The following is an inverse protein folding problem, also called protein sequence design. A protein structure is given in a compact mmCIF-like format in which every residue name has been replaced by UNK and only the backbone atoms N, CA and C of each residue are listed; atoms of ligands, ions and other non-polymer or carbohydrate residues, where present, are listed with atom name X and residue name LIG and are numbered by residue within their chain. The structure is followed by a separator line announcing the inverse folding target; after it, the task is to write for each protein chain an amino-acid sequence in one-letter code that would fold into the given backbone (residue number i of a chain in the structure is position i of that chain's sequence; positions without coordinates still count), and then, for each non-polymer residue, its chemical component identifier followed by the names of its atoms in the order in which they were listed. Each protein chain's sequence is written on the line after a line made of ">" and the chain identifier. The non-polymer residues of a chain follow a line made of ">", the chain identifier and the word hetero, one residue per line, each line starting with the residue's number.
data_IF_614721766218
#
_entry.id   IF_614721766218
#
_cell.length_a   1.000
_cell.length_b   1.000
_cell.length_c   1.000
_cell.angle_alpha   90.00
_cell.angle_beta   90.00
_cell.angle_gamma   90.00
#
_symmetry.space_group_name_H-M   'P 1'
#
loop_
_entity.id
_entity.type
_entity.pdbx_description
1 polymer ?
#
# COMPACT_ATOMS: atom_id res chain seq x y z
N UNK A 1 -4.37 -30.10 2.47
CA UNK A 1 -4.59 -28.93 1.78
C UNK A 1 -4.19 -28.09 3.58
N UNK A 2 -3.01 -27.66 3.31
CA UNK A 2 -2.98 -26.45 4.21
C UNK A 2 -4.05 -25.17 4.34
N UNK A 3 -4.09 -24.73 5.18
CA UNK A 3 -5.19 -23.17 5.99
C UNK A 3 -4.32 -22.12 6.40
N UNK A 4 -4.50 -21.51 5.65
CA UNK A 4 -3.97 -20.15 5.80
C UNK A 4 -4.69 -19.07 6.53
N UNK A 5 -4.64 -18.11 7.75
CA UNK A 5 -5.17 -17.23 7.59
C UNK A 5 -4.99 -15.80 8.52
N UNK A 6 -5.13 -14.54 7.68
CA UNK A 6 -4.76 -14.00 7.78
C UNK A 6 -6.32 -12.69 8.64
N UNK A 7 -5.87 -12.53 10.50
CA UNK A 7 -6.87 -11.58 11.01
C UNK A 7 -6.46 -10.39 11.22
N UNK A 8 -7.40 -9.95 10.49
CA UNK A 8 -7.52 -8.27 11.11
C UNK A 8 -8.57 -8.15 12.53
N UNK A 9 -8.01 -7.56 13.61
CA UNK A 9 -9.07 -7.28 14.79
C UNK A 9 -9.30 -6.22 15.52
N UNK A 10 -10.19 -5.36 15.97
CA UNK A 10 -10.09 -4.29 17.16
C UNK A 10 -11.58 -4.56 17.48
N UNK A 11 -11.04 -4.90 18.68
CA UNK A 11 -12.30 -4.89 19.97
C UNK A 11 -13.08 -6.36 19.77
N UNK A 12 -14.97 -5.89 19.37
CA UNK A 12 -15.48 -7.24 19.13
C UNK A 12 -15.36 -7.26 17.37
N UNK A 13 -14.99 -6.63 16.58
CA UNK A 13 -14.77 -6.21 14.86
C UNK A 13 -13.68 -7.32 14.54
N UNK A 14 -14.12 -8.30 13.30
CA UNK A 14 -12.89 -8.73 12.98
C UNK A 14 -13.18 -9.14 11.59
N UNK A 15 -11.82 -9.25 10.39
CA UNK A 15 -11.70 -9.59 9.27
C UNK A 15 -11.07 -10.81 8.98
N UNK A 16 -11.90 -12.06 9.06
CA UNK A 16 -10.20 -13.21 8.98
C UNK A 16 -10.45 -13.62 7.37
N UNK A 17 -9.65 -13.84 6.80
CA UNK A 17 -9.30 -14.07 5.36
C UNK A 17 -8.69 -15.85 5.61
N UNK A 18 -9.35 -16.60 5.40
CA UNK A 18 -8.87 -17.92 5.14
C UNK A 18 -8.54 -18.27 3.45
N UNK A 19 -7.07 -19.01 3.18
CA UNK A 19 -6.42 -19.09 1.95
C UNK A 19 -6.45 -21.08 2.31
N UNK A 20 -6.67 -21.20 1.55
CA UNK A 20 -6.76 -22.85 1.11
C UNK A 20 -5.94 -23.26 0.17
N UNK A 21 -4.82 -24.06 0.02
CA UNK A 21 -3.73 -24.71 -0.71
C UNK A 21 -2.71 -25.29 -0.33
N UNK A 22 -1.78 -25.75 -1.26
CA UNK A 22 -0.58 -26.39 -0.88
C UNK A 22 0.59 -25.41 -1.29
N UNK A 23 -0.09 -23.64 -1.69
CA UNK A 23 0.75 -23.17 -2.06
C UNK A 23 0.05 -21.65 -1.74
N UNK A 24 0.65 -20.51 -0.81
CA UNK A 24 -0.08 -19.70 -0.36
C UNK A 24 -0.14 -18.18 -1.46
N UNK A 25 1.40 -18.59 -2.45
CA UNK A 25 1.12 -17.48 -3.89
C UNK A 25 0.02 -18.39 -4.85
N UNK A 26 -0.84 -19.48 -4.52
CA UNK A 26 -1.34 -19.80 -5.56
C UNK A 26 -2.90 -20.01 -5.03
N UNK A 27 -3.27 -20.12 -3.72
CA UNK A 27 -4.11 -20.45 -3.03
C UNK A 27 -5.57 -21.47 -3.90
N UNK A 28 -5.86 -22.56 -3.69
CA UNK A 28 -7.34 -23.06 -4.49
C UNK A 28 -8.37 -22.25 -4.26
N UNK A 29 -8.88 -21.37 -2.89
CA UNK A 29 -10.05 -20.83 -2.59
C UNK A 29 -9.59 -20.12 -1.49
N UNK A 30 -10.28 -18.75 -1.59
CA UNK A 30 -9.82 -17.84 -0.42
C UNK A 30 -11.74 -17.31 0.05
N UNK A 31 -11.27 -17.56 1.12
CA UNK A 31 -12.63 -16.82 1.84
C UNK A 31 -12.48 -15.56 2.84
N UNK A 32 -13.55 -15.19 2.87
CA UNK A 32 -13.29 -14.02 3.87
C UNK A 32 -15.11 -13.90 4.76
N UNK A 33 -13.99 -13.81 6.59
CA UNK A 33 -15.47 -13.77 7.30
C UNK A 33 -15.56 -12.88 8.08
N UNK A 34 -16.22 -12.20 7.78
CA UNK A 34 -16.90 -10.41 8.46
C UNK A 34 -17.01 -10.62 9.99
N UNK A 35 -16.55 -10.29 11.19
CA UNK A 35 -17.25 -10.30 12.42
C UNK A 35 -17.61 -8.61 12.78
N UNK A 36 -18.68 -8.47 13.70
CA UNK A 36 -18.96 -7.34 14.31
C UNK A 36 -19.52 -6.38 13.16
N UNK A 37 -19.02 -5.51 13.51
CA UNK A 37 -18.88 -4.27 11.85
C UNK A 37 -17.23 -3.92 11.84
N UNK A 38 -16.94 -3.77 10.86
CA UNK A 38 -15.49 -3.46 10.53
C UNK A 38 -15.13 -1.71 10.24
N UNK A 39 -16.84 -1.49 9.61
CA UNK A 39 -16.58 -0.16 8.89
C UNK A 39 -16.16 -0.18 7.67
N UNK A 40 -15.81 1.22 7.06
CA UNK A 40 -14.71 1.22 6.12
C UNK A 40 -13.66 0.62 5.71
N UNK A 41 -12.92 0.15 6.73
CA UNK A 41 -11.60 -0.71 6.99
C UNK A 41 -11.70 -2.03 5.41
N UNK A 42 -12.95 -2.55 6.15
CA UNK A 42 -13.17 -3.79 4.75
C UNK A 42 -13.17 -3.35 3.60
N UNK A 43 -13.70 -2.31 3.15
CA UNK A 43 -14.01 -2.14 1.67
C UNK A 43 -12.90 -1.36 1.01
N UNK A 44 -11.82 -0.55 1.76
CA UNK A 44 -10.28 -0.05 1.98
C UNK A 44 -9.52 -1.39 1.51
N UNK A 45 -9.65 -2.44 2.52
CA UNK A 45 -9.09 -3.56 2.52
C UNK A 45 -9.04 -4.22 0.78
N UNK A 46 -10.51 -4.10 0.51
CA UNK A 46 -11.06 -5.01 -0.56
C UNK A 46 -9.88 -4.21 -1.94
N UNK A 47 -10.56 -2.99 -1.66
CA UNK A 47 -9.82 -1.95 -3.04
C UNK A 47 -8.28 -2.26 -2.87
N UNK A 48 -7.48 -2.12 -1.99
CA UNK A 48 -6.03 -2.49 -1.65
C UNK A 48 -5.69 -3.72 -1.95
N UNK A 49 -6.47 -4.98 -2.11
CA UNK A 49 -6.10 -6.36 -2.38
C UNK A 49 -6.72 -6.16 -4.06
N UNK A 50 -7.46 -5.79 -4.65
CA UNK A 50 -7.37 -5.64 -6.05
C UNK A 50 -7.05 -4.80 -6.73
N UNK A 51 -6.19 -3.67 -6.44
CA UNK A 51 -4.86 -3.36 -6.94
C UNK A 51 -3.88 -4.40 -7.50
N UNK A 52 -3.65 -5.03 -6.96
CA UNK A 52 -2.48 -6.20 -6.65
C UNK A 52 -1.03 -5.54 -5.91
N UNK A 53 -0.37 -6.23 -6.39
CA UNK A 53 0.76 -5.65 -5.86
C UNK A 53 1.68 -5.02 -6.69
N UNK A 54 1.74 -4.06 -5.43
CA UNK A 54 3.23 -2.68 -6.20
C UNK A 54 4.06 -3.69 -6.54
N UNK A 55 4.95 -2.77 -7.79
CA UNK A 55 5.59 -2.86 -8.78
C UNK A 55 6.90 -3.72 -8.33
N UNK A 56 7.50 -2.57 -6.87
CA UNK A 56 8.79 -3.65 -6.51
C UNK A 56 8.45 -4.88 -5.37
N UNK A 57 7.03 -5.04 -5.31
CA UNK A 57 6.75 -6.54 -4.60
C UNK A 57 6.49 -7.65 -5.54
N UNK A 58 6.24 -7.61 -7.07
CA UNK A 58 5.99 -7.83 -7.83
C UNK A 58 7.16 -9.35 -8.18
N UNK A 59 8.28 -9.46 -7.54
CA UNK A 59 9.59 -10.15 -7.31
C UNK A 59 8.87 -11.47 -6.20
N UNK A 60 7.98 -10.91 -5.69
CA UNK A 60 7.76 -12.35 -4.38
C UNK A 60 6.41 -12.33 -4.22
N UNK A 61 5.44 -11.69 -4.89
CA UNK A 61 3.96 -11.48 -4.96
C UNK A 61 3.28 -11.28 -6.34
N UNK A 62 2.89 -12.76 -6.35
CA UNK A 62 2.22 -13.18 -7.83
C UNK A 62 1.03 -12.21 -8.30
N UNK A 63 0.26 -11.92 -7.58
CA UNK A 63 -1.25 -11.08 -7.86
C UNK A 63 -1.73 -10.69 -6.67
N UNK A 64 -3.71 -10.31 -7.19
CA UNK A 64 -4.51 -9.92 -5.87
C UNK A 64 -5.02 -11.37 -5.19
N UNK A 65 -4.64 -12.49 -5.55
CA UNK A 65 -4.81 -13.61 -4.71
C UNK A 65 -4.34 -14.25 -4.15
N UNK A 66 -2.87 -13.62 -4.23
CA UNK A 66 -1.68 -14.34 -3.39
C UNK A 66 -1.89 -13.73 -2.04
N UNK A 67 -1.26 -14.49 -1.53
CA UNK A 67 -2.16 -14.42 0.06
C UNK A 67 -1.13 -13.79 0.86
N UNK A 68 0.32 -13.76 0.63
CA UNK A 68 1.42 -12.66 0.77
C UNK A 68 0.99 -11.38 0.47
N UNK A 69 0.62 -11.21 -0.39
CA UNK A 69 -0.04 -10.04 -1.30
C UNK A 69 -1.19 -9.48 -0.34
N UNK A 70 -2.05 -10.23 0.57
CA UNK A 70 -3.28 -9.83 1.05
C UNK A 70 -2.72 -9.80 2.48
N UNK A 71 -1.70 -10.29 2.91
CA UNK A 71 -0.89 -10.23 4.76
C UNK A 71 -0.66 -8.68 4.23
N UNK A 72 0.36 -8.67 3.64
CA UNK A 72 0.98 -6.74 3.25
C UNK A 72 -0.20 -5.73 3.14
N UNK A 73 -1.49 -5.83 2.23
CA UNK A 73 -2.11 -5.33 1.88
C UNK A 73 -3.46 -5.10 3.20
N UNK A 74 -3.29 -5.96 4.38
CA UNK A 74 -3.95 -6.13 5.09
C UNK A 74 -2.98 -5.06 6.40
N UNK A 75 -1.68 -5.23 6.49
CA UNK A 75 -1.04 -4.38 7.31
C UNK A 75 -0.93 -3.40 6.66
N UNK A 76 -0.84 -3.13 6.25
CA UNK A 76 -0.87 -1.74 5.24
C UNK A 76 -2.44 -0.59 5.26
N UNK A 77 -3.22 -1.34 5.58
CA UNK A 77 -4.82 -0.90 5.80
C UNK A 77 -4.65 -0.67 7.75
N UNK A 78 -3.96 -1.62 8.52
CA UNK A 78 -4.13 -1.57 9.41
C UNK A 78 -3.47 -0.26 10.09
N UNK A 79 -2.30 0.03 8.98
CA UNK A 79 -1.55 0.98 9.71
C UNK A 79 -2.42 2.39 9.81
N UNK A 80 -3.52 2.69 8.67
CA UNK A 80 -3.96 3.74 7.75
C UNK A 80 -5.35 3.75 9.07
N UNK A 81 -5.52 2.44 10.15
CA UNK A 81 -6.76 2.88 10.87
C UNK A 81 -5.92 2.55 12.01
N UNK A 82 -6.00 2.94 12.99
CA UNK A 82 -5.75 3.16 14.15
C UNK A 82 -6.65 2.35 15.02
N UNK A 83 -5.80 1.01 16.01
CA UNK A 83 -6.33 0.28 16.76
C UNK A 83 -6.93 -0.97 16.15
N UNK A 84 -6.27 -1.16 14.57
CA UNK A 84 -6.58 -2.72 14.31
C UNK A 84 -5.20 -3.25 13.99
N UNK A 85 -5.16 -4.94 14.42
CA UNK A 85 -4.13 -5.29 14.65
C UNK A 85 -4.15 -6.12 13.46
N UNK A 86 -2.99 -6.28 12.93
CA UNK A 86 -2.80 -7.98 11.50
C UNK A 86 -1.69 -9.36 12.27
N UNK A 87 -2.83 -10.53 12.29
CA UNK A 87 -2.22 -11.13 12.80
C UNK A 87 -2.43 -12.56 11.59
N UNK A 88 -1.23 -13.33 11.41
CA UNK A 88 -1.29 -13.98 10.50
C UNK A 88 -0.28 -15.50 10.45
N UNK A 89 -0.58 -16.82 10.20
CA UNK A 89 0.04 -17.83 9.97
C UNK A 89 0.58 -18.40 8.89
N UNK A 90 0.93 -17.94 7.79
CA UNK A 90 2.04 -17.44 6.66
C UNK A 90 2.89 -18.02 7.18
N UNK A 91 3.44 -18.95 6.21
CA UNK A 91 4.85 -19.26 6.28
C UNK A 91 5.71 -17.46 5.89
N UNK A 92 7.00 -17.64 6.75
CA UNK A 92 7.87 -16.41 6.13
C UNK A 92 8.09 -16.58 5.03
N UNK A 93 7.96 -15.21 4.15
CA UNK A 93 8.79 -14.97 2.60
C UNK A 93 9.94 -15.70 2.98
N UNK A 94 10.55 -16.58 2.18
CA UNK A 94 11.78 -16.70 2.00
C UNK A 94 12.89 -15.18 1.44
N UNK A 95 13.78 -14.96 2.37
CA UNK A 95 14.43 -13.97 2.15
C UNK A 95 15.13 -14.29 0.74
N UNK A 96 15.39 -12.78 -0.12
CA UNK A 96 15.75 -13.31 -1.65
C UNK A 96 17.28 -13.48 -1.24
N UNK A 97 17.81 -14.75 -2.07
CA UNK A 97 19.56 -15.34 -1.73
C UNK A 97 19.80 -14.26 -2.23
N UNK A 98 20.77 -13.67 -1.78
CA UNK A 98 21.88 -12.80 -1.85
C UNK A 98 22.94 -13.58 -2.82
N UNK A 99 21.90 -13.03 -4.10
CA UNK A 99 23.03 -13.33 -4.77
C UNK A 99 23.83 -12.60 -4.96
N UNK A 100 25.93 -12.08 -4.97
CA UNK A 100 26.03 -11.69 -5.15
C UNK A 100 26.59 -11.08 -6.67
N UNK A 101 26.07 -9.85 -7.01
CA UNK A 101 25.63 -9.34 -8.57
C UNK A 101 24.67 -8.82 -8.99
N UNK A 102 23.63 -8.74 -8.08
CA UNK A 102 22.55 -7.75 -7.75
C UNK A 102 22.49 -6.37 -7.18
N UNK A 103 23.87 -6.10 -6.81
CA UNK A 103 24.29 -4.84 -6.42
C UNK A 103 25.57 -4.11 -7.39
N UNK A 104 25.85 -4.37 -8.43
CA UNK A 104 26.78 -3.67 -9.41
C UNK A 104 26.32 -2.84 -10.42
N UNK A 105 24.73 -2.17 -10.32
CA UNK A 105 24.49 -1.02 -11.13
C UNK A 105 23.92 0.17 -9.92
N UNK A 106 24.46 0.64 -9.10
CA UNK A 106 24.40 1.65 -8.31
C UNK A 106 25.90 2.04 -8.19
N UNK A 107 27.04 1.38 -8.34
CA UNK A 107 27.97 2.17 -8.20
C UNK A 107 28.15 3.57 -8.65
N UNK A 108 27.36 4.50 -8.81
CA UNK A 108 27.53 6.20 -9.10
C UNK A 108 27.74 6.43 -7.84
N UNK A 109 28.72 6.90 -7.40
CA UNK A 109 29.67 7.45 -6.75
C UNK A 109 29.35 8.44 -5.45
N UNK A 110 29.48 7.89 -4.45
CA UNK A 110 29.32 8.53 -3.18
C UNK A 110 29.62 10.04 -2.90
N UNK A 111 29.25 11.15 -2.99
CA UNK A 111 29.42 12.18 -3.04
C UNK A 111 30.46 12.45 -1.76
N UNK A 112 31.89 12.55 -1.96
CA UNK A 112 32.75 13.06 -0.52
C UNK A 112 32.09 14.01 0.11
N UNK A 113 32.10 14.04 1.20
CA UNK A 113 31.76 14.98 2.20
C UNK A 113 32.13 16.24 2.65
N UNK A 114 32.59 17.03 1.77
CA UNK A 114 33.57 17.98 1.11
C UNK A 114 33.11 19.01 0.03
N UNK A 115 31.78 19.07 -0.37
CA UNK A 115 31.84 19.86 -1.27
C UNK A 115 30.38 20.88 -1.01
N UNK A 116 30.71 22.14 0.34
CA UNK A 116 29.83 22.98 0.52
C UNK A 116 29.06 23.44 -0.36
N UNK A 117 27.36 22.72 0.02
CA UNK A 117 26.43 23.34 -1.19
C UNK A 117 26.25 24.68 -0.04
N UNK A 118 26.40 25.61 -0.43
CA UNK A 118 26.46 26.68 -0.36
C UNK A 118 24.59 27.21 -0.84
N UNK A 119 23.98 26.87 -0.17
CA UNK A 119 22.32 27.39 -1.00
C UNK A 119 22.55 29.08 -1.25
N UNK A 120 22.66 29.31 -2.08
CA UNK A 120 22.02 30.87 -2.04
C UNK A 120 20.73 30.92 -2.85
N UNK A 121 19.93 31.94 -1.74
CA UNK A 121 18.48 31.82 -1.95
C UNK A 121 18.21 32.06 -3.00
N UNK A 122 18.42 31.88 -4.65
CA UNK A 122 18.43 32.44 -5.97
C UNK A 122 17.55 31.89 -7.04
N UNK A 123 17.34 30.35 -6.45
CA UNK A 123 16.50 29.81 -7.71
C UNK A 123 15.80 28.59 -7.02
N UNK A 124 14.97 29.34 -6.30
CA UNK A 124 13.39 28.27 -5.76
C UNK A 124 12.19 29.23 -7.20
N UNK A 125 12.67 29.19 -8.04
CA UNK A 125 11.16 29.41 -9.38
C UNK A 125 9.85 28.92 -8.42
N UNK A 126 9.35 29.49 -7.56
CA UNK A 126 8.05 29.54 -7.12
C UNK A 126 6.94 29.52 -7.92
N UNK A 127 6.63 28.56 -8.90
CA UNK A 127 5.60 28.13 -10.10
C UNK A 127 4.35 29.65 -8.76
N UNK A 128 4.11 30.69 -9.77
CA UNK A 128 3.28 30.70 -8.86
C UNK A 128 2.06 30.74 -8.80
N UNK A 129 0.92 30.17 -8.20
CA UNK A 129 -0.12 29.57 -8.47
C UNK A 129 -1.05 31.24 -8.36
N UNK A 130 -1.25 31.91 -8.74
CA UNK A 130 -2.04 33.54 -9.14
C UNK A 130 -3.33 33.29 -8.05
N UNK A 131 -3.09 33.68 -6.87
CA UNK A 131 -4.61 33.67 -5.91
C UNK A 131 -5.95 33.86 -6.65
N UNK A 132 -6.49 32.54 -7.04
CA UNK A 132 -8.43 32.61 -7.50
C UNK A 132 -8.59 33.79 -7.17
N UNK A 133 -9.28 34.76 -7.77
CA UNK A 133 -10.29 36.07 -7.14
C UNK A 133 -11.59 35.32 -6.61
N UNK A 134 -12.42 36.65 -5.84
CA UNK A 134 -13.35 36.03 -5.41
C UNK A 134 -14.38 36.23 -6.88
N UNK A 135 -13.99 37.51 -7.61
CA UNK A 135 -14.79 37.04 -9.36
C UNK A 135 -14.75 35.73 -10.06
N UNK A 136 -13.35 34.82 -10.13
CA UNK A 136 -13.15 33.77 -10.74
C UNK A 136 -14.10 32.98 -10.17
N UNK A 137 -14.37 32.97 -8.49
CA UNK A 137 -15.36 32.00 -7.51
C UNK A 137 -16.29 31.93 -8.26
N UNK A 138 -17.25 33.44 -8.16
CA UNK A 138 -18.69 33.87 -8.75
C UNK A 138 -18.88 33.06 -10.42
N UNK A 139 -18.33 33.27 -11.42
CA UNK A 139 -17.78 32.99 -12.55
C UNK A 139 -18.50 31.25 -12.33
N UNK A 140 -17.80 30.99 -12.01
CA UNK A 140 -17.87 29.57 -12.04
C UNK A 140 -19.30 28.82 -11.27
N UNK A 141 -19.81 29.80 -10.37
CA UNK A 141 -21.04 29.12 -9.73
C UNK A 141 -22.31 29.68 -10.41
N UNK A 142 -21.94 30.65 -11.50
CA UNK A 142 -23.02 30.88 -12.38
C UNK A 142 -22.94 30.40 -13.74
N UNK A 143 -22.26 29.25 -13.88
CA UNK A 143 -22.02 28.58 -14.78
C UNK A 143 -22.80 27.48 -14.49
N UNK A 144 -22.57 26.84 -13.19
CA UNK A 144 -23.74 25.67 -12.98
C UNK A 144 -25.15 25.99 -12.58
N UNK A 145 -25.40 26.83 -12.65
CA UNK A 145 -26.78 27.00 -12.47
C UNK A 145 -27.62 27.71 -13.99
N UNK A 146 -26.42 26.66 -15.28
CA UNK A 146 -26.93 27.29 -16.37
C UNK A 146 -27.55 25.80 -17.44
N UNK A 147 -27.21 24.62 -16.63
CA UNK A 147 -27.54 23.34 -17.00
C UNK A 147 -28.79 22.41 -16.27
#
# INVERSE_FOLDING_TARGET
>A
MPIWTITLTRGKAAIVIEGEGEDPHIPDHIGFDIRGSPGPIYQELRERIARGPWSWLQDRMRDEDDLYWIDHAARETALQYPGWTVESNLPPLEEPEDIPGRCDRMSEKKPDHADKFTWTEDEIEVVGHEPVTDEDRRRVLREHDRR
#
